data_IF_113317750055
#
_entry.id   IF_113317750055
#
_cell.length_a   1.000
_cell.length_b   1.000
_cell.length_c   1.000
_cell.angle_alpha   90.00
_cell.angle_beta   90.00
_cell.angle_gamma   90.00
#
_symmetry.space_group_name_H-M   'P 1'
#
loop_
_entity.id
_entity.type
_entity.pdbx_description
1 polymer ?
#
# COMPACT_ATOMS: atom_id res chain seq x y z
N UNK A 1 12.26 5.20 10.29
CA UNK A 1 12.55 5.44 9.08
C UNK A 1 12.18 7.32 8.29
N UNK A 2 10.88 7.07 8.26
CA UNK A 2 10.51 8.54 7.73
C UNK A 2 10.95 9.48 7.89
N UNK A 3 10.53 9.55 9.83
CA UNK A 3 10.59 10.95 10.72
C UNK A 3 12.01 11.18 10.50
N UNK A 4 12.91 10.26 10.55
CA UNK A 4 14.58 10.93 10.41
C UNK A 4 15.25 11.20 9.12
N UNK A 5 14.10 10.84 7.86
CA UNK A 5 14.21 11.65 6.48
C UNK A 5 13.40 13.12 6.38
N UNK A 6 13.26 13.63 7.78
CA UNK A 6 12.60 15.34 7.87
C UNK A 6 11.04 14.74 7.45
N UNK A 7 10.39 13.33 7.25
CA UNK A 7 9.11 13.54 7.22
C UNK A 7 7.93 13.70 8.28
N UNK A 8 7.23 14.42 7.96
CA UNK A 8 5.55 14.46 8.90
C UNK A 8 4.86 13.36 8.93
N UNK A 9 4.45 12.86 9.83
CA UNK A 9 3.81 11.60 10.15
C UNK A 9 2.23 12.08 10.45
N UNK A 10 1.26 11.55 8.83
CA UNK A 10 -0.07 11.72 9.53
C UNK A 10 -0.39 10.35 9.44
N UNK A 11 -0.85 9.65 10.63
CA UNK A 11 -1.26 8.34 10.36
C UNK A 11 -3.18 8.54 10.09
N UNK A 12 -3.33 7.59 9.42
CA UNK A 12 -4.80 7.49 8.49
C UNK A 12 -5.42 6.21 9.47
N UNK A 13 -6.94 6.38 9.76
CA UNK A 13 -7.48 5.38 11.05
C UNK A 13 -8.99 5.23 10.25
N UNK A 14 -9.17 3.61 9.95
CA UNK A 14 -10.31 3.35 9.03
C UNK A 14 -11.20 3.15 10.42
N UNK A 15 -12.12 3.32 11.30
CA UNK A 15 -13.31 2.47 12.01
C UNK A 15 -13.36 1.39 11.42
N UNK A 16 -14.76 1.14 11.75
CA UNK A 16 -14.93 0.02 12.06
C UNK A 16 -15.11 -0.74 10.43
N UNK A 17 -14.76 -1.63 9.66
CA UNK A 17 -14.94 -2.01 8.78
C UNK A 17 -15.53 -3.29 8.58
N UNK A 18 -16.25 -3.96 7.65
CA UNK A 18 -16.78 -5.34 7.48
C UNK A 18 -15.83 -6.26 7.66
N UNK A 19 -16.49 -7.27 8.49
CA UNK A 19 -15.88 -8.65 8.52
C UNK A 19 -16.27 -9.37 7.17
N UNK A 20 -15.14 -10.81 6.91
CA UNK A 20 -15.65 -11.42 6.74
C UNK A 20 -15.71 -10.99 5.06
N UNK A 21 -14.84 -10.20 4.24
CA UNK A 21 -14.88 -9.20 2.97
C UNK A 21 -14.60 -10.50 2.00
N UNK A 22 -13.33 -11.32 2.04
CA UNK A 22 -12.31 -12.31 1.30
C UNK A 22 -13.86 -12.94 0.67
N UNK A 23 -13.50 -13.26 -0.98
CA UNK A 23 -14.10 -13.73 -2.18
C UNK A 23 -15.63 -13.09 -1.54
N UNK A 24 -15.65 -11.81 -1.48
CA UNK A 24 -17.27 -11.06 -1.15
C UNK A 24 -17.16 -10.00 -2.18
N UNK A 25 -17.26 -9.62 -3.24
CA UNK A 25 -16.82 -8.60 -3.66
C UNK A 25 -17.82 -7.33 -3.11
N UNK A 26 -19.19 -7.55 -3.16
CA UNK A 26 -20.50 -6.52 -2.53
C UNK A 26 -19.48 -5.57 -0.85
N UNK A 27 -19.49 -6.86 -0.42
CA UNK A 27 -18.51 -6.91 1.63
C UNK A 27 -17.11 -5.83 1.10
N UNK A 28 -16.54 -6.42 -0.09
CA UNK A 28 -15.23 -5.87 -0.23
C UNK A 28 -15.04 -4.11 -0.85
N UNK A 29 -16.16 -4.16 -1.29
CA UNK A 29 -16.16 -2.95 -2.24
C UNK A 29 -16.82 -1.69 -0.44
N UNK A 30 -18.00 -2.47 -0.12
CA UNK A 30 -18.58 -2.21 1.08
C UNK A 30 -17.25 -1.58 1.94
N UNK A 31 -16.07 -1.95 2.63
CA UNK A 31 -15.34 -2.33 2.83
C UNK A 31 -13.98 -0.92 2.27
N UNK A 32 -14.43 -0.90 1.13
CA UNK A 32 -13.44 0.07 0.73
C UNK A 32 -13.61 1.18 0.43
N UNK A 33 -15.78 1.61 0.17
CA UNK A 33 -16.19 2.92 0.38
C UNK A 33 -16.11 3.42 1.56
N UNK A 34 -15.92 2.58 3.04
CA UNK A 34 -16.39 2.93 4.41
C UNK A 34 -14.77 3.46 4.70
N UNK A 35 -13.59 3.02 3.93
CA UNK A 35 -12.01 3.06 4.71
C UNK A 35 -11.65 4.55 3.92
N UNK A 36 -12.08 4.57 2.49
CA UNK A 36 -12.30 5.63 1.51
C UNK A 36 -12.83 6.89 2.48
N UNK A 37 -14.01 7.10 2.91
CA UNK A 37 -14.75 7.94 3.36
C UNK A 37 -13.85 8.46 4.99
N UNK A 38 -14.05 7.24 5.63
CA UNK A 38 -12.82 7.75 6.88
C UNK A 38 -11.25 8.71 6.69
N UNK A 39 -10.69 7.86 5.29
CA UNK A 39 -9.48 8.41 4.49
C UNK A 39 -10.04 9.80 4.80
N UNK A 40 -10.71 10.37 3.70
CA UNK A 40 -11.10 11.63 3.20
C UNK A 40 -11.56 12.75 4.42
N UNK A 41 -12.20 11.86 5.67
CA UNK A 41 -12.39 12.74 6.43
C UNK A 41 -11.19 13.46 7.39
N UNK A 42 -9.89 12.91 7.22
CA UNK A 42 -8.56 12.91 8.15
C UNK A 42 -7.69 13.49 7.37
N UNK A 43 -7.84 12.96 6.06
CA UNK A 43 -6.71 13.58 5.13
C UNK A 43 -7.42 14.93 4.64
N UNK A 44 -8.71 15.35 4.56
CA UNK A 44 -8.93 16.79 3.90
C UNK A 44 -8.59 17.72 5.25
N UNK A 45 -8.15 17.40 5.73
CA UNK A 45 -7.40 18.47 6.70
C UNK A 45 -6.03 18.98 6.50
N UNK A 46 -5.27 18.03 5.86
CA UNK A 46 -3.85 18.90 5.57
C UNK A 46 -3.89 19.39 4.30
N UNK A 47 -3.06 19.99 4.22
CA UNK A 47 -2.42 20.82 3.28
C UNK A 47 -1.46 21.02 2.72
N UNK A 48 -1.75 20.21 1.42
CA UNK A 48 -0.67 19.00 0.96
C UNK A 48 0.10 19.99 0.31
N UNK A 49 -0.03 20.80 -0.23
CA UNK A 49 0.73 22.10 -1.09
C UNK A 49 1.49 22.31 -0.28
N UNK A 50 1.57 22.45 0.80
CA UNK A 50 2.53 23.09 1.77
C UNK A 50 4.26 22.48 1.47
N UNK A 51 4.21 20.93 1.49
CA UNK A 51 5.34 19.91 1.66
C UNK A 51 5.83 19.67 0.14
N UNK A 52 6.88 19.96 0.67
CA UNK A 52 7.82 19.47 -1.52
C UNK A 52 7.22 18.25 -2.09
N UNK A 53 7.35 17.29 -0.41
CA UNK A 53 6.61 15.94 -1.49
C UNK A 53 5.59 15.21 -0.38
N UNK A 54 4.69 14.53 -1.21
CA UNK A 54 4.02 13.73 -0.40
C UNK A 54 4.37 12.31 -0.76
N UNK A 55 4.21 11.21 0.29
CA UNK A 55 4.09 9.53 0.12
C UNK A 55 3.09 9.21 1.00
N UNK A 56 2.36 8.47 0.60
CA UNK A 56 1.84 7.51 0.97
C UNK A 56 2.25 6.05 1.05
N UNK A 57 2.49 5.64 2.03
CA UNK A 57 2.97 4.37 2.60
C UNK A 57 1.25 3.41 3.02
N UNK A 58 1.10 2.49 2.25
CA UNK A 58 0.06 1.96 2.45
C UNK A 58 -0.13 0.30 2.17
N UNK A 59 -1.17 -0.68 3.22
CA UNK A 59 -1.44 -1.88 2.91
C UNK A 59 -2.21 -2.43 2.90
N UNK A 60 -2.87 -3.43 2.30
CA UNK A 60 -3.56 -4.27 1.83
C UNK A 60 -5.02 -3.27 1.48
N UNK A 61 -6.37 -3.44 1.54
CA UNK A 61 -6.83 -2.56 1.45
C UNK A 61 -6.66 -0.75 1.25
N UNK A 62 -5.81 -0.74 2.27
CA UNK A 62 -5.29 0.85 2.00
C UNK A 62 -4.59 1.02 0.96
N UNK A 63 -4.04 0.13 0.18
CA UNK A 63 -3.35 0.73 -0.97
C UNK A 63 -4.40 0.78 -1.88
N UNK A 64 -5.36 0.37 -2.34
CA UNK A 64 -6.56 1.43 -3.01
C UNK A 64 -6.88 2.50 -2.54
N UNK A 65 -7.37 2.89 -1.22
CA UNK A 65 -7.70 4.01 -0.59
C UNK A 65 -6.67 5.02 -0.75
N UNK A 66 -5.57 4.57 -0.60
CA UNK A 66 -4.01 5.67 -1.01
C UNK A 66 -4.23 6.52 -2.54
N UNK A 67 -4.32 5.11 -3.01
CA UNK A 67 -4.50 5.77 -4.61
C UNK A 67 -5.37 5.76 -5.03
N UNK A 68 -6.86 5.87 -4.94
CA UNK A 68 -8.10 6.56 -5.00
C UNK A 68 -7.59 8.34 -4.57
N UNK A 69 -7.23 8.53 -3.12
CA UNK A 69 -7.62 9.42 -2.30
C UNK A 69 -6.24 10.61 -3.27
N UNK A 70 -5.27 9.68 -3.37
CA UNK A 70 -4.40 10.70 -4.16
C UNK A 70 -4.50 10.87 -5.88
N UNK A 71 -5.60 10.15 -6.44
CA UNK A 71 -5.58 10.16 -7.84
C UNK A 71 -7.69 11.21 -7.74
N UNK A 72 -7.94 10.81 -6.83
CA UNK A 72 -9.30 11.88 -6.95
C UNK A 72 -8.85 13.77 -6.45
N UNK A 73 -7.76 13.58 -5.71
CA UNK A 73 -7.54 14.89 -5.47
C UNK A 73 -6.38 15.64 -6.40
N UNK A 74 -5.91 14.93 -6.79
CA UNK A 74 -4.49 15.11 -7.71
C UNK A 74 -3.64 15.44 -7.05
N UNK A 75 -3.47 14.68 -6.06
CA UNK A 75 -1.82 15.00 -5.13
C UNK A 75 -0.79 14.37 -5.57
N UNK A 76 -0.28 15.19 -6.28
CA UNK A 76 1.19 14.82 -6.54
C UNK A 76 1.77 13.99 -5.52
N UNK A 77 1.89 12.75 -5.64
CA UNK A 77 2.54 11.78 -4.11
C UNK A 77 3.62 10.85 -5.11
N UNK A 78 4.49 10.05 -3.83
CA UNK A 78 4.82 8.76 -4.21
C UNK A 78 4.22 7.74 -3.50
N UNK A 79 3.58 6.64 -3.40
CA UNK A 79 3.44 5.24 -3.03
C UNK A 79 4.25 4.65 -2.75
N UNK A 80 4.16 4.02 -1.42
CA UNK A 80 4.64 2.39 -1.15
C UNK A 80 3.74 1.55 -0.77
N UNK A 81 3.35 0.38 -1.65
CA UNK A 81 2.80 -0.12 -1.31
C UNK A 81 2.69 -2.16 -0.88
N UNK A 82 2.34 -2.29 0.01
CA UNK A 82 2.10 -3.55 1.02
C UNK A 82 1.15 -3.80 0.82
N UNK A 83 1.52 -5.30 0.29
CA UNK A 83 0.41 -6.48 -0.23
C UNK A 83 -0.74 -5.43 -0.78
N UNK A 84 -0.80 -5.14 -1.92
CA UNK A 84 -1.84 -4.91 -2.86
C UNK A 84 -3.19 -5.75 -3.29
N UNK A 85 -4.29 -6.03 -3.08
CA UNK A 85 -5.13 -6.53 -3.18
C UNK A 85 -5.77 -6.40 -4.69
N UNK A 86 -5.74 -7.77 -5.32
CA UNK A 86 -6.44 -7.64 -6.74
C UNK A 86 -6.94 -6.32 -7.66
N UNK A 87 -7.98 -5.56 -7.02
CA UNK A 87 -8.98 -4.75 -6.76
C UNK A 87 -8.22 -3.50 -6.72
N UNK A 88 -6.87 -3.43 -5.74
CA UNK A 88 -6.55 -2.39 -5.58
C UNK A 88 -5.48 -1.58 -6.85
N UNK A 89 -5.60 -2.59 -7.84
CA UNK A 89 -4.52 -1.98 -9.19
C UNK A 89 -5.48 -1.34 -10.25
N UNK A 90 -7.11 -1.53 -10.15
CA UNK A 90 -7.92 -0.87 -10.52
C UNK A 90 -7.97 0.83 -10.31
N UNK A 91 -7.02 1.15 -9.20
CA UNK A 91 -7.01 2.74 -9.02
C UNK A 91 -5.28 3.03 -8.43
N UNK A 92 -4.79 1.64 -8.20
CA UNK A 92 -3.01 2.42 -8.63
C UNK A 92 -2.05 2.62 -9.81
N UNK A 93 -1.64 3.70 -9.75
CA UNK A 93 -0.83 4.44 -10.78
C UNK A 93 0.43 3.86 -11.10
N UNK A 94 1.38 4.98 -11.48
CA UNK A 94 2.39 4.52 -12.30
C UNK A 94 3.79 5.06 -11.37
N UNK A 95 3.17 5.91 -10.46
CA UNK A 95 4.02 6.31 -9.34
C UNK A 95 4.36 5.35 -7.81
N UNK A 96 4.89 4.37 -7.50
CA UNK A 96 4.77 3.82 -6.95
C UNK A 96 6.17 2.71 -6.74
N UNK A 97 6.41 1.97 -5.93
CA UNK A 97 6.95 0.43 -5.65
C UNK A 97 5.86 -0.64 -4.58
N UNK A 98 5.76 -1.77 -5.26
CA UNK A 98 5.54 -3.00 -4.51
C UNK A 98 6.01 -3.82 -3.78
N UNK A 99 5.34 -4.12 -2.42
CA UNK A 99 6.07 -5.29 -1.71
C UNK A 99 4.69 -6.32 -2.04
N UNK A 100 5.24 -7.66 -2.41
CA UNK A 100 4.13 -9.00 -2.38
C UNK A 100 4.87 -10.37 -1.94
N UNK A 101 4.24 -11.07 -0.96
CA UNK A 101 4.57 -12.32 -0.60
C UNK A 101 3.62 -13.54 -1.41
N UNK A 102 4.85 -14.46 -2.01
CA UNK A 102 4.12 -15.50 -3.04
C UNK A 102 3.06 -16.53 -2.35
N UNK A 103 3.05 -16.17 -1.10
CA UNK A 103 1.89 -17.28 -0.07
C UNK A 103 0.92 -16.25 0.14
N UNK A 104 0.70 -15.29 -0.82
CA UNK A 104 -0.70 -14.36 -0.26
C UNK A 104 -1.44 -14.66 -0.73
N UNK A 105 -2.52 -15.24 0.47
CA UNK A 105 -4.15 -15.78 -0.21
C UNK A 105 -4.89 -14.72 -1.00
N UNK A 106 -4.80 -13.23 -0.78
CA UNK A 106 -5.62 -12.38 -1.47
C UNK A 106 -5.39 -12.29 -2.69
N UNK A 107 -4.40 -12.70 -3.13
CA UNK A 107 -3.99 -12.14 -4.69
C UNK A 107 -3.10 -12.86 -4.90
N UNK A 108 -3.32 -13.64 -6.55
CA UNK A 108 -1.93 -14.61 -7.20
C UNK A 108 -0.83 -13.47 -7.64
N UNK A 109 0.30 -14.02 -7.78
CA UNK A 109 1.34 -13.61 -7.80
C UNK A 109 1.56 -13.24 -9.20
N UNK A 110 0.97 -13.76 -10.34
CA UNK A 110 0.79 -13.58 -11.58
C UNK A 110 0.17 -12.41 -11.79
N UNK A 111 -0.75 -11.79 -11.06
CA UNK A 111 -1.62 -10.85 -11.45
C UNK A 111 -0.96 -9.41 -11.29
N UNK A 112 -0.38 -10.01 -9.67
CA UNK A 112 0.19 -8.92 -9.07
C UNK A 112 2.04 -8.41 -10.46
N UNK A 113 2.09 -9.34 -10.59
CA UNK A 113 3.54 -9.45 -12.06
C UNK A 113 2.95 -8.45 -13.13
N UNK A 114 1.96 -8.69 -13.77
CA UNK A 114 1.25 -8.49 -14.82
C UNK A 114 0.90 -6.96 -14.60
N UNK A 115 0.28 -6.61 -13.02
CA UNK A 115 -0.25 -5.16 -13.04
C UNK A 115 0.88 -4.59 -12.75
N UNK A 116 1.61 -4.37 -12.08
CA UNK A 116 3.46 -3.94 -12.15
C UNK A 116 3.68 -3.86 -13.68
N UNK A 117 3.82 -4.39 -13.99
CA UNK A 117 4.53 -4.43 -15.49
C UNK A 117 3.78 -3.77 -16.63
N UNK A 118 2.43 -3.88 -16.54
CA UNK A 118 1.89 -2.94 -16.76
C UNK A 118 2.03 -1.14 -16.53
N UNK A 119 2.40 -0.81 -16.01
CA UNK A 119 2.22 0.25 -14.33
C UNK A 119 3.92 0.69 -14.55
N UNK A 120 4.98 -0.10 -14.70
CA UNK A 120 6.55 0.07 -14.63
C UNK A 120 6.49 0.25 -13.03
N UNK A 121 5.96 -0.21 -12.64
CA UNK A 121 5.88 -0.07 -11.22
C UNK A 121 7.28 -1.54 -10.23
N UNK A 122 8.47 -0.91 -9.85
CA UNK A 122 9.20 -1.57 -9.49
C UNK A 122 8.45 -2.82 -8.55
N UNK A 123 8.60 -3.98 -8.65
CA UNK A 123 8.03 -4.96 -7.51
C UNK A 123 8.68 -5.74 -7.07
N UNK A 124 8.99 -6.29 -5.57
CA UNK A 124 9.61 -6.78 -4.75
C UNK A 124 9.09 -7.61 -3.88
N UNK A 125 9.54 -9.00 -4.51
CA UNK A 125 8.56 -10.23 -4.40
C UNK A 125 9.34 -11.24 -3.36
N UNK A 126 8.71 -11.80 -2.09
CA UNK A 126 9.28 -12.30 -0.72
C UNK A 126 8.40 -13.70 -1.36
N UNK A 127 9.48 -14.66 -1.20
CA UNK A 127 9.33 -16.15 -1.37
C UNK A 127 8.47 -16.94 -0.26
N UNK A 128 7.47 -17.37 -0.19
CA UNK A 128 6.64 -18.02 0.51
C UNK A 128 6.17 -17.40 2.09
N UNK A 129 5.99 -15.86 1.73
CA UNK A 129 5.73 -14.64 2.52
C UNK A 129 4.26 -15.11 2.34
N UNK A 130 3.45 -14.40 3.27
CA UNK A 130 1.86 -14.64 3.45
C UNK A 130 1.26 -12.71 3.29
N UNK A 131 0.11 -12.67 3.10
CA UNK A 131 -0.12 -10.97 3.16
C UNK A 131 0.24 -10.24 4.63
N UNK A 132 0.89 -10.64 5.26
CA UNK A 132 1.57 -9.90 6.50
C UNK A 132 3.44 -9.51 6.42
N UNK A 133 3.67 -10.56 5.00
CA UNK A 133 5.30 -10.27 4.78
C UNK A 133 5.95 -11.59 5.46
N UNK A 134 5.06 -12.29 6.13
CA UNK A 134 6.03 -13.71 6.72
C UNK A 134 5.50 -14.72 6.52
N UNK A 135 6.94 -15.75 6.61
CA UNK A 135 7.12 -16.93 6.37
C UNK A 135 6.31 -17.98 7.86
N UNK A 136 6.45 -17.70 8.89
CA UNK A 136 5.80 -18.42 10.03
C UNK A 136 6.95 -19.09 10.58
N UNK A 137 8.29 -18.74 9.84
CA UNK A 137 9.61 -18.56 10.84
C UNK A 137 10.11 -17.34 11.00
N UNK A 138 10.28 -17.22 12.27
CA UNK A 138 10.76 -16.15 13.08
C UNK A 138 11.55 -15.48 12.49
N UNK A 139 13.12 -16.51 12.00
CA UNK A 139 14.46 -15.52 11.96
C UNK A 139 14.10 -15.07 10.45
N UNK A 140 13.45 -16.16 9.76
CA UNK A 140 13.08 -16.00 8.56
C UNK A 140 12.72 -14.12 8.30
N UNK A 141 11.57 -14.22 9.01
CA UNK A 141 10.61 -12.94 8.79
C UNK A 141 11.64 -11.42 9.25
N UNK A 142 12.18 -11.95 10.24
CA UNK A 142 13.27 -10.71 10.62
C UNK A 142 13.99 -10.20 9.87
N UNK A 143 14.93 -10.75 8.58
CA UNK A 143 15.44 -10.96 7.20
C UNK A 143 14.78 -10.29 6.29
N UNK A 144 13.56 -10.63 5.99
CA UNK A 144 12.92 -9.88 5.22
C UNK A 144 12.28 -8.87 5.27
N UNK A 145 11.94 -8.29 6.75
CA UNK A 145 11.78 -7.37 7.66
C UNK A 145 12.71 -5.97 6.98
N UNK A 146 14.22 -6.79 7.34
CA UNK A 146 15.00 -5.92 7.20
C UNK A 146 15.13 -5.51 5.49
N UNK A 147 15.59 -6.33 4.62
CA UNK A 147 15.00 -6.53 3.50
C UNK A 147 13.85 -5.16 3.05
N UNK A 148 12.55 -5.47 3.52
CA UNK A 148 11.36 -4.87 3.07
C UNK A 148 12.12 -3.28 3.46
N UNK A 149 12.38 -3.24 5.10
CA UNK A 149 12.80 -1.59 4.95
C UNK A 149 14.11 -1.06 4.26
N UNK A 150 14.86 -1.51 4.08
CA UNK A 150 16.27 -1.07 3.28
C UNK A 150 15.35 -0.61 1.70
N UNK A 151 14.63 -1.86 1.12
CA UNK A 151 14.45 -1.29 -0.18
C UNK A 151 13.06 0.48 0.07
N UNK A 152 12.45 0.05 1.38
CA UNK A 152 11.72 1.57 1.30
C UNK A 152 12.33 2.45 1.79
N UNK A 153 13.73 1.94 2.63
CA UNK A 153 14.61 3.35 2.38
C UNK A 153 14.98 3.80 1.04
N UNK A 154 15.68 2.90 0.31
CA UNK A 154 16.42 3.20 -0.73
C UNK A 154 14.74 3.91 -1.86
N UNK A 155 13.81 3.70 -1.76
CA UNK A 155 12.73 4.31 -2.78
C UNK A 155 12.52 5.48 -1.86
N UNK A 156 12.65 6.09 -0.57
CA UNK A 156 12.16 7.12 0.09
C UNK A 156 13.67 8.20 -0.30
N UNK A 157 14.63 7.81 -0.28
CA UNK A 157 15.85 8.24 -0.93
C UNK A 157 16.41 8.86 -2.44
N UNK A 158 15.88 7.83 -2.98
CA UNK A 158 15.52 8.10 -4.34
C UNK A 158 14.84 9.47 -5.11
N UNK A 159 15.27 10.83 -5.50
CA UNK A 159 15.13 12.02 -6.09
C UNK A 159 14.52 11.87 -7.36
#
# INVERSE_FOLDING_TARGET
LAMERGYEIAEVKYGELPANVKGNAKKMLEAFNKALQYSKEQLDKIEFNVYDEVLFISKSVGTAVAAAYAKNNKINSRQIYYTPVAESFEVIGENGIVFHGTADPWVDTDIVRNECEKRNLPLYITESANHSMETGNVEKDIVIMEEIMKKTAEYMDAK
#
